data_IF_503837387949
#
_entry.id   IF_503837387949
#
_cell.length_a   1.000
_cell.length_b   1.000
_cell.length_c   1.000
_cell.angle_alpha   90.00
_cell.angle_beta   90.00
_cell.angle_gamma   90.00
#
_symmetry.space_group_name_H-M   'P 1'
#
loop_
_entity.id
_entity.type
_entity.pdbx_description
1 polymer ?
#
# COMPACT_ATOMS: atom_id res chain seq x y z
N UNK A 1 -26.93 -13.16 -17.18
CA UNK A 1 -26.33 -12.98 -15.48
C UNK A 1 -25.01 -13.73 -15.49
N UNK A 2 -24.09 -12.22 -14.91
CA UNK A 2 -22.46 -12.45 -14.63
C UNK A 2 -22.27 -13.39 -13.59
N UNK A 3 -21.50 -13.67 -13.36
CA UNK A 3 -20.65 -14.31 -12.16
C UNK A 3 -20.57 -13.61 -11.38
N UNK A 4 -20.52 -14.22 -9.46
CA UNK A 4 -20.98 -13.34 -8.31
C UNK A 4 -19.45 -13.83 -7.58
N UNK A 5 -18.76 -12.56 -7.48
CA UNK A 5 -17.21 -12.58 -6.61
C UNK A 5 -17.71 -12.79 -4.67
N UNK A 6 -17.52 -14.22 -4.91
CA UNK A 6 -17.25 -14.99 -3.16
C UNK A 6 -16.39 -13.87 -2.35
N UNK A 7 -15.41 -13.67 -2.65
CA UNK A 7 -14.25 -13.49 -1.88
C UNK A 7 -13.46 -12.39 -2.40
N UNK A 8 -12.86 -11.13 -2.17
CA UNK A 8 -11.79 -10.52 -2.24
C UNK A 8 -10.61 -10.83 -1.59
N UNK A 9 -9.39 -11.16 -2.21
CA UNK A 9 -8.28 -11.09 -0.66
C UNK A 9 -7.43 -9.89 -1.48
N UNK A 10 -7.00 -9.20 0.02
CA UNK A 10 -5.61 -8.22 -0.10
C UNK A 10 -4.41 -8.94 0.38
N UNK A 11 -3.21 -8.72 -0.26
CA UNK A 11 -2.11 -8.74 0.22
C UNK A 11 -1.30 -7.89 0.69
N UNK A 12 -1.30 -7.44 1.87
CA UNK A 12 -0.70 -5.99 2.71
C UNK A 12 -0.79 -5.03 1.28
N UNK A 13 -2.12 -4.51 1.12
CA UNK A 13 -2.58 -3.75 -0.02
C UNK A 13 -3.07 -2.10 0.26
N UNK A 14 -2.02 -0.93 0.45
CA UNK A 14 -2.86 0.00 1.25
C UNK A 14 -4.05 0.84 0.00
N UNK A 15 -4.35 1.80 0.20
CA UNK A 15 -5.76 2.23 -0.38
C UNK A 15 -4.73 3.10 -1.61
N UNK A 16 -5.00 3.22 -2.81
CA UNK A 16 -4.14 3.69 -3.44
C UNK A 16 -4.09 4.89 -3.18
N UNK A 17 -4.76 6.18 -2.76
CA UNK A 17 -5.01 7.32 -2.46
C UNK A 17 -4.67 7.24 -0.40
N UNK A 18 -3.92 7.42 -0.12
CA UNK A 18 -3.45 7.45 1.53
C UNK A 18 -4.06 8.94 1.97
N UNK A 19 -4.88 8.42 3.01
CA UNK A 19 -4.76 9.66 3.85
C UNK A 19 -3.86 10.50 4.31
N UNK A 20 -3.47 11.96 3.70
CA UNK A 20 -2.86 12.59 4.14
C UNK A 20 -2.69 13.21 5.37
N UNK A 21 -0.93 13.31 5.26
CA UNK A 21 -0.90 13.72 7.03
C UNK A 21 -1.37 14.61 7.09
N UNK A 22 -1.91 15.22 8.50
CA UNK A 22 -2.39 16.77 8.84
C UNK A 22 -1.15 17.88 9.08
N UNK A 23 -1.32 18.89 8.99
CA UNK A 23 -0.44 19.79 8.91
C UNK A 23 0.48 19.39 10.99
N UNK A 24 -0.45 19.34 11.34
CA UNK A 24 0.33 18.99 13.04
C UNK A 24 1.28 17.89 12.95
N UNK A 25 0.74 17.22 12.97
CA UNK A 25 1.39 15.71 12.34
C UNK A 25 2.39 15.75 11.93
N UNK A 26 2.51 16.50 10.66
CA UNK A 26 3.79 16.67 10.19
C UNK A 26 4.83 17.54 10.88
N UNK A 27 4.51 18.28 11.49
CA UNK A 27 5.07 19.07 12.28
C UNK A 27 6.14 18.57 13.32
N UNK A 28 5.29 17.56 14.09
CA UNK A 28 5.65 16.66 15.46
C UNK A 28 6.21 15.59 14.82
N UNK A 29 6.52 15.10 13.46
CA UNK A 29 7.54 14.23 13.15
C UNK A 29 9.02 14.60 13.09
N UNK A 30 8.93 16.43 12.07
CA UNK A 30 9.76 17.09 11.71
C UNK A 30 10.42 17.06 13.33
N UNK A 31 9.54 17.50 14.44
CA UNK A 31 10.23 17.71 16.04
C UNK A 31 10.89 16.72 16.33
N UNK A 32 10.53 15.64 16.48
CA UNK A 32 11.15 13.90 16.96
C UNK A 32 11.87 13.41 16.15
N UNK A 33 12.04 14.03 14.56
CA UNK A 33 13.76 13.51 13.73
C UNK A 33 14.27 14.36 14.24
N UNK A 34 14.54 16.16 14.52
CA UNK A 34 15.17 16.84 14.91
C UNK A 34 15.39 16.65 16.18
N UNK A 35 14.88 16.04 17.19
CA UNK A 35 15.78 15.16 18.73
C UNK A 35 16.16 13.92 18.19
N UNK A 36 16.25 13.45 17.27
CA UNK A 36 16.57 11.79 17.19
C UNK A 36 18.50 12.33 16.46
N UNK A 37 17.55 13.57 15.11
CA UNK A 37 18.87 13.32 14.56
C UNK A 37 19.80 14.86 14.70
N UNK A 38 19.45 15.56 16.11
CA UNK A 38 20.41 16.24 16.60
C UNK A 38 19.78 17.54 15.76
N UNK A 39 20.07 19.04 16.18
CA UNK A 39 19.52 20.43 15.50
C UNK A 39 20.42 20.72 14.63
N UNK A 40 21.46 20.12 13.93
CA UNK A 40 21.58 19.74 12.50
C UNK A 40 20.62 19.35 11.24
N UNK A 41 20.07 18.55 11.95
CA UNK A 41 19.07 17.80 11.09
C UNK A 41 18.07 18.88 9.92
N UNK A 42 17.29 19.75 10.59
CA UNK A 42 16.92 20.84 9.77
C UNK A 42 17.75 21.61 8.49
N UNK A 43 19.12 21.63 8.64
CA UNK A 43 20.03 22.46 8.06
C UNK A 43 20.40 20.97 6.55
N UNK A 44 20.27 19.90 6.90
CA UNK A 44 20.58 18.46 6.33
C UNK A 44 19.53 18.32 5.17
N UNK A 45 18.38 18.64 5.82
CA UNK A 45 16.80 18.38 5.09
C UNK A 45 17.30 19.25 3.93
N UNK A 46 17.24 20.79 4.76
CA UNK A 46 16.73 21.71 3.65
C UNK A 46 17.98 21.82 2.61
N UNK A 47 19.27 21.63 3.06
CA UNK A 47 20.24 21.44 1.85
C UNK A 47 19.84 19.80 0.69
N UNK A 48 19.25 19.13 1.79
CA UNK A 48 19.15 17.55 0.49
C UNK A 48 17.55 18.14 -0.44
N UNK A 49 17.12 19.05 0.45
CA UNK A 49 15.64 19.01 -0.68
C UNK A 49 16.19 20.35 -1.24
N UNK A 50 17.12 21.15 -1.25
CA UNK A 50 17.57 22.12 -2.31
C UNK A 50 18.41 21.45 -3.65
N UNK A 51 19.10 20.37 -3.02
CA UNK A 51 19.94 19.50 -4.13
C UNK A 51 18.85 18.48 -4.62
N UNK A 52 17.73 18.08 -4.12
CA UNK A 52 16.85 17.26 -4.83
C UNK A 52 15.63 18.36 -6.21
N UNK A 53 15.85 19.43 -5.16
CA UNK A 53 15.19 20.32 -6.56
C UNK A 53 16.01 20.92 -7.64
N UNK A 54 17.17 21.11 -7.62
CA UNK A 54 18.21 21.09 -8.39
C UNK A 54 18.15 20.03 -9.58
N UNK A 55 18.55 18.50 -8.89
CA UNK A 55 18.61 17.54 -9.28
C UNK A 55 17.83 17.26 -10.25
N UNK A 56 16.25 17.31 -9.67
CA UNK A 56 15.05 17.34 -10.56
C UNK A 56 15.21 17.97 -11.80
N UNK A 57 15.70 19.43 -11.89
CA UNK A 57 16.05 20.59 -13.10
C UNK A 57 16.87 19.64 -13.73
N UNK A 58 18.13 19.42 -13.61
CA UNK A 58 19.23 18.37 -14.04
C UNK A 58 18.64 17.10 -14.61
N UNK A 59 18.39 16.39 -14.35
CA UNK A 59 17.51 15.24 -14.81
C UNK A 59 16.53 15.28 -16.00
N UNK A 60 15.34 16.67 -15.95
CA UNK A 60 14.49 17.21 -17.06
C UNK A 60 15.47 17.41 -18.09
N UNK A 61 17.15 17.63 -17.89
CA UNK A 61 17.83 18.53 -19.04
C UNK A 61 18.36 17.44 -19.74
N UNK A 62 18.78 16.42 -18.99
CA UNK A 62 19.99 14.72 -19.04
C UNK A 62 19.00 13.87 -19.77
N UNK A 63 17.83 13.83 -19.52
CA UNK A 63 16.77 12.80 -19.91
C UNK A 63 16.37 12.47 -21.45
N UNK A 64 17.26 12.96 -22.64
CA UNK A 64 17.03 13.46 -23.88
C UNK A 64 17.60 12.26 -24.78
N UNK A 65 17.53 10.35 -24.11
CA UNK A 65 17.38 9.31 -24.05
C UNK A 65 16.08 8.19 -24.12
N UNK A 66 15.70 7.94 -25.85
CA UNK A 66 14.18 7.18 -25.49
C UNK A 66 13.49 6.24 -24.63
N UNK A 67 14.75 5.26 -24.25
CA UNK A 67 14.06 4.65 -23.28
C UNK A 67 14.26 5.06 -21.63
N UNK A 68 14.62 6.13 -21.58
CA UNK A 68 14.34 7.36 -19.91
C UNK A 68 12.81 7.78 -20.30
N UNK A 69 12.32 7.64 -21.13
CA UNK A 69 11.51 8.53 -21.79
C UNK A 69 9.88 7.57 -21.66
N UNK A 70 10.15 6.64 -21.61
CA UNK A 70 8.79 5.28 -21.68
C UNK A 70 8.65 4.81 -20.02
N UNK A 71 9.68 4.91 -19.52
CA UNK A 71 9.67 4.62 -18.27
C UNK A 71 8.72 5.43 -17.52
N UNK A 72 9.43 6.84 -17.76
CA UNK A 72 8.98 7.83 -17.22
C UNK A 72 7.49 8.56 -17.25
N UNK A 73 7.26 8.04 -18.57
CA UNK A 73 6.05 7.89 -19.55
C UNK A 73 4.95 7.16 -18.65
N UNK A 74 5.11 6.02 -18.50
CA UNK A 74 4.48 4.82 -17.67
C UNK A 74 4.23 5.09 -16.32
N UNK A 75 5.35 5.64 -15.68
CA UNK A 75 5.04 5.96 -14.20
C UNK A 75 3.99 7.03 -13.88
N UNK A 76 4.22 7.91 -14.78
CA UNK A 76 3.21 9.47 -15.00
C UNK A 76 1.78 8.83 -15.06
N UNK A 77 1.39 8.10 -15.89
CA UNK A 77 0.08 7.30 -16.42
C UNK A 77 -0.23 6.96 -15.35
N UNK A 78 0.46 5.58 -15.00
CA UNK A 78 0.21 4.76 -13.60
C UNK A 78 -0.78 5.90 -12.29
N UNK A 79 1.04 6.96 -11.99
CA UNK A 79 0.44 8.03 -10.57
C UNK A 79 -0.88 8.49 -11.41
N UNK A 80 -1.16 9.12 -12.30
CA UNK A 80 -2.34 9.70 -12.97
C UNK A 80 -3.81 9.05 -12.45
N UNK A 81 -3.56 7.80 -13.08
CA UNK A 81 -4.46 6.93 -12.96
C UNK A 81 -5.24 6.36 -11.65
N UNK A 82 -3.93 6.53 -10.59
CA UNK A 82 -4.24 6.38 -8.99
C UNK A 82 -4.72 7.03 -8.18
N UNK A 83 -4.14 8.35 -8.99
CA UNK A 83 -4.80 10.00 -8.48
C UNK A 83 -6.38 10.49 -8.89
N UNK A 84 -6.79 9.65 -9.88
CA UNK A 84 -7.89 9.74 -10.48
C UNK A 84 -8.98 8.63 -10.18
N UNK A 85 -8.63 8.10 -9.93
CA UNK A 85 -9.18 6.73 -8.91
C UNK A 85 -10.00 6.63 -7.78
N UNK A 86 -11.64 6.80 -8.02
CA UNK A 86 -12.42 6.61 -7.16
C UNK A 86 -13.19 5.83 -6.52
N UNK A 87 -12.48 5.40 -5.00
CA UNK A 87 -13.01 4.41 -4.22
C UNK A 87 -14.37 4.18 -4.22
N UNK A 88 -14.83 2.57 -4.50
CA UNK A 88 -15.89 2.90 -4.23
C UNK A 88 -16.43 2.18 -3.06
N UNK A 89 -17.75 1.90 -2.11
CA UNK A 89 -18.27 0.80 -1.23
C UNK A 89 -17.88 -0.84 -2.13
N UNK A 90 -17.67 -1.73 -0.93
CA UNK A 90 -18.26 -3.21 -1.68
C UNK A 90 -18.50 -3.66 -0.11
N UNK A 91 -19.53 -4.02 -0.63
CA UNK A 91 -20.24 -4.74 0.44
C UNK A 91 -19.95 -6.90 0.51
N UNK A 92 -19.30 -6.95 -0.04
CA UNK A 92 -18.74 -8.56 -0.69
C UNK A 92 -18.10 -8.74 0.76
N UNK A 93 -17.66 -9.87 0.99
CA UNK A 93 -16.58 -10.69 1.64
C UNK A 93 -15.28 -10.21 0.93
N UNK A 94 -14.59 -9.47 2.51
CA UNK A 94 -12.88 -9.43 1.45
C UNK A 94 -12.38 -9.26 3.13
N UNK A 95 -10.99 -9.81 2.31
CA UNK A 95 -10.09 -10.37 3.84
C UNK A 95 -8.89 -9.65 3.19
N UNK A 96 -8.36 -8.67 4.07
CA UNK A 96 -6.90 -8.36 4.37
C UNK A 96 -5.45 -9.06 5.00
N UNK A 97 -4.63 -9.55 4.23
CA UNK A 97 -3.60 -10.26 4.83
C UNK A 97 -2.54 -9.28 4.57
N UNK A 98 -1.79 -9.04 5.78
CA UNK A 98 -0.63 -7.64 6.12
C UNK A 98 -0.01 -8.05 7.08
N UNK A 99 1.49 -7.94 6.77
CA UNK A 99 2.73 -8.09 8.29
C UNK A 99 2.12 -7.04 9.41
N UNK A 100 3.05 -7.25 10.70
CA UNK A 100 2.64 -6.75 11.76
C UNK A 100 3.28 -4.96 11.42
N UNK A 101 2.18 -4.24 12.18
CA UNK A 101 2.52 -2.70 11.88
C UNK A 101 3.89 -1.80 12.50
N UNK A 102 4.72 -1.17 11.48
CA UNK A 102 5.62 -0.63 12.18
C UNK A 102 5.61 0.63 12.37
N UNK A 103 5.31 0.95 13.32
CA UNK A 103 5.70 2.48 13.89
C UNK A 103 6.41 3.43 13.59
N UNK A 104 7.05 4.12 13.17
CA UNK A 104 8.23 4.70 13.14
C UNK A 104 8.18 6.11 13.86
N UNK A 105 6.88 6.62 13.90
CA UNK A 105 6.61 7.91 14.68
C UNK A 105 5.27 7.45 15.41
N UNK A 106 5.13 8.06 16.66
CA UNK A 106 3.63 8.49 17.19
C UNK A 106 3.16 9.78 17.26
N UNK A 107 1.76 10.11 16.18
CA UNK A 107 1.73 11.97 16.48
C UNK A 107 0.39 11.93 16.59
N UNK A 108 0.06 13.35 16.32
CA UNK A 108 -1.35 13.64 17.65
C UNK A 108 -2.34 12.46 17.58
N UNK A 109 -3.22 12.70 18.69
CA UNK A 109 -4.64 11.24 19.01
C UNK A 109 -3.70 10.20 19.41
N UNK A 110 -2.11 9.56 19.42
CA UNK A 110 -1.49 8.33 19.67
C UNK A 110 -1.44 8.16 17.73
N UNK A 111 -1.89 8.14 16.95
CA UNK A 111 -1.79 7.30 15.36
C UNK A 111 -0.67 7.29 14.96
N UNK A 112 0.00 5.89 14.82
CA UNK A 112 1.16 5.79 14.40
C UNK A 112 1.48 5.66 13.08
N UNK A 113 2.76 6.52 12.37
CA UNK A 113 3.29 6.74 11.02
C UNK A 113 4.33 5.97 11.09
N UNK A 114 3.79 5.44 9.55
CA UNK A 114 5.44 4.44 9.52
C UNK A 114 6.56 4.85 8.30
N UNK A 115 7.81 5.16 8.10
CA UNK A 115 8.70 5.64 7.73
C UNK A 115 8.76 6.20 6.02
N UNK A 116 7.68 6.20 5.85
CA UNK A 116 6.95 6.67 4.49
C UNK A 116 5.85 7.60 4.55
N UNK A 117 5.70 8.01 6.09
CA UNK A 117 5.16 9.50 6.35
C UNK A 117 3.50 8.87 6.14
N UNK A 118 2.85 7.65 6.17
CA UNK A 118 1.67 7.41 6.15
C UNK A 118 1.18 6.92 7.53
N UNK A 119 -0.17 7.12 7.66
CA UNK A 119 -0.65 6.36 9.17
C UNK A 119 -0.58 5.20 8.51
N UNK A 120 -0.37 4.48 9.52
CA UNK A 120 -1.06 3.07 10.32
C UNK A 120 -2.29 2.77 10.61
N UNK A 121 -3.00 2.16 9.81
CA UNK A 121 -4.68 1.55 10.27
C UNK A 121 -4.77 0.26 10.32
N UNK A 122 -5.24 -0.23 11.04
CA UNK A 122 -5.43 -2.00 11.29
C UNK A 122 -5.82 -2.74 10.20
N UNK A 123 -6.91 -2.15 9.21
CA UNK A 123 -7.33 -2.58 8.28
C UNK A 123 -6.89 -1.91 6.83
N UNK A 124 -5.57 -1.18 6.84
CA UNK A 124 -4.90 -0.28 6.35
C UNK A 124 -6.13 0.76 5.70
N UNK A 125 -6.65 1.08 6.40
CA UNK A 125 -7.27 2.56 6.13
C UNK A 125 -9.06 2.07 4.84
N UNK A 126 -8.63 0.97 4.87
CA UNK A 126 -10.07 0.03 3.99
C UNK A 126 -11.33 0.04 4.29
N UNK A 127 -11.31 0.03 6.08
CA UNK A 127 -13.11 0.32 6.27
C UNK A 127 -13.94 1.44 6.05
N UNK A 128 -13.23 2.22 5.66
CA UNK A 128 -14.14 3.42 5.17
C UNK A 128 -15.10 3.25 3.90
N UNK A 129 -14.26 2.19 3.03
CA UNK A 129 -14.95 1.49 2.00
C UNK A 129 -15.65 -0.27 1.94
N UNK A 130 -15.19 -0.29 3.01
CA UNK A 130 -15.43 -2.02 3.40
C UNK A 130 -15.59 -1.83 4.66
N UNK A 131 -16.70 -2.04 5.36
CA UNK A 131 -16.89 -1.50 6.85
C UNK A 131 -16.61 -3.30 7.09
N UNK A 132 -16.94 -3.99 6.73
CA UNK A 132 -17.38 -5.64 6.93
C UNK A 132 -15.63 -6.59 6.84
N UNK A 133 -14.54 -5.73 6.66
CA UNK A 133 -12.96 -6.67 6.26
C UNK A 133 -12.64 -7.28 7.07
N UNK A 134 -11.94 -8.40 6.98
CA UNK A 134 -11.12 -9.13 7.94
C UNK A 134 -9.99 -9.14 7.83
N UNK A 135 -9.41 -9.04 8.19
CA UNK A 135 -7.80 -8.61 8.72
C UNK A 135 -6.96 -10.16 9.53
N UNK A 136 -6.14 -10.28 8.98
CA UNK A 136 -5.08 -11.08 9.34
C UNK A 136 -3.85 -10.66 9.06
N UNK A 137 -3.06 -10.62 10.44
CA UNK A 137 -1.67 -10.77 10.53
C UNK A 137 -0.85 -11.28 10.34
N UNK A 138 -0.04 -11.21 9.35
CA UNK A 138 1.27 -12.41 9.18
C UNK A 138 2.35 -12.01 9.32
N UNK A 139 3.43 -13.13 9.49
CA UNK A 139 4.59 -12.68 9.85
C UNK A 139 5.30 -12.12 8.12
N UNK A 140 6.98 -11.35 8.62
CA UNK A 140 7.42 -10.95 7.63
C UNK A 140 7.17 -9.32 7.44
N UNK A 141 7.04 -8.76 6.75
CA UNK A 141 6.78 -7.73 5.96
C UNK A 141 6.14 -7.66 4.66
N UNK A 142 6.25 -6.24 4.20
CA UNK A 142 5.35 -6.56 2.55
C UNK A 142 6.01 -6.94 2.09
N UNK A 143 7.73 -7.37 1.72
CA UNK A 143 7.98 -8.20 0.50
C UNK A 143 7.90 -9.54 1.24
N UNK A 144 8.27 -9.50 2.56
CA UNK A 144 8.69 -11.35 2.80
C UNK A 144 7.62 -12.02 3.19
N UNK A 145 6.10 -11.78 3.61
CA UNK A 145 5.35 -11.87 4.03
C UNK A 145 4.80 -12.94 2.97
N UNK A 146 5.41 -13.06 1.49
CA UNK A 146 4.34 -13.53 0.76
C UNK A 146 5.98 -15.37 0.73
N UNK A 147 6.90 -14.82 0.83
CA UNK A 147 7.96 -15.79 0.35
C UNK A 147 8.43 -17.01 2.34
N UNK A 148 9.13 -17.62 2.11
CA UNK A 148 9.81 -19.01 2.76
C UNK A 148 10.21 -17.90 3.59
N UNK A 149 9.60 -18.90 5.35
CA UNK A 149 9.14 -18.73 5.48
C UNK A 149 7.45 -18.94 6.01
N UNK A 150 7.03 -17.39 5.75
CA UNK A 150 5.84 -16.79 6.03
C UNK A 150 4.91 -17.05 5.46
N UNK A 151 5.03 -17.58 4.48
CA UNK A 151 3.93 -17.58 3.03
C UNK A 151 3.20 -19.30 3.90
N UNK A 152 3.85 -19.87 4.57
CA UNK A 152 3.07 -21.19 4.66
C UNK A 152 2.09 -20.51 5.99
N UNK A 153 2.08 -19.14 6.51
CA UNK A 153 1.08 -19.00 7.63
C UNK A 153 0.29 -18.03 6.26
N UNK A 154 0.04 -17.28 5.78
CA UNK A 154 -0.74 -16.59 4.38
C UNK A 154 -1.18 -17.66 3.97
N UNK A 155 -0.48 -18.74 3.51
CA UNK A 155 -1.51 -19.78 2.78
C UNK A 155 -2.25 -20.69 3.74
N UNK A 156 -1.94 -20.98 4.96
CA UNK A 156 -2.85 -22.16 5.86
C UNK A 156 -3.74 -20.52 6.26
N UNK A 157 -3.57 -19.75 6.54
CA UNK A 157 -5.29 -18.83 6.85
C UNK A 157 -6.26 -18.45 5.32
N UNK A 158 -5.07 -18.21 4.11
CA UNK A 158 -5.81 -17.84 2.80
C UNK A 158 -7.06 -19.55 2.67
N UNK A 159 -6.45 -20.68 3.00
CA UNK A 159 -6.93 -21.90 2.38
C UNK A 159 -8.54 -21.72 3.79
N UNK A 160 -7.87 -21.29 5.14
CA UNK A 160 -9.25 -21.28 6.07
C UNK A 160 -10.34 -20.28 5.44
N UNK A 161 -10.02 -19.26 4.98
CA UNK A 161 -11.10 -18.29 4.40
C UNK A 161 -11.84 -18.48 2.77
N UNK A 162 -10.84 -19.01 2.23
CA UNK A 162 -11.68 -19.79 0.88
C UNK A 162 -12.31 -21.08 1.52
N UNK A 163 -12.36 -22.04 2.12
CA UNK A 163 -13.02 -23.24 2.63
C UNK A 163 -14.06 -22.60 3.27
N UNK A 164 -13.73 -21.34 4.25
CA UNK A 164 -15.01 -21.07 4.39
C UNK A 164 -16.08 -20.53 4.40
N UNK A 165 -15.67 -19.56 3.23
CA UNK A 165 -16.61 -18.85 1.95
C UNK A 165 -17.18 -19.94 1.03
N UNK A 166 -16.81 -20.80 0.58
CA UNK A 166 -17.20 -22.00 -0.07
C UNK A 166 -18.29 -22.20 0.40
N UNK A 167 -17.80 -23.53 1.79
CA UNK A 167 -18.71 -23.58 2.63
C UNK A 167 -20.29 -22.93 3.21
N UNK A 168 -20.08 -21.51 3.41
CA UNK A 168 -21.25 -20.31 3.08
C UNK A 168 -22.01 -21.06 1.74
N UNK A 169 -21.45 -20.89 0.91
CA UNK A 169 -21.83 -20.46 -0.74
C UNK A 169 -22.67 -21.96 -1.24
N UNK A 170 -22.48 -22.86 -0.19
CA UNK A 170 -22.59 -24.45 -0.75
C UNK A 170 -21.89 -25.05 -1.71
N UNK A 171 -20.54 -24.85 -1.87
CA UNK A 171 -19.60 -25.20 -2.88
C UNK A 171 -20.03 -24.83 -4.08
N UNK A 172 -20.90 -23.56 -4.55
CA UNK A 172 -21.18 -23.47 -6.10
C UNK A 172 -20.13 -22.37 -6.78
N UNK A 173 -18.93 -22.29 -6.26
CA UNK A 173 -17.83 -21.54 -7.10
C UNK A 173 -17.56 -22.04 -7.93
N UNK A 174 -17.30 -21.14 -9.25
CA UNK A 174 -16.87 -21.36 -10.44
C UNK A 174 -15.28 -20.83 -10.42
N UNK A 175 -14.54 -22.52 -10.85
CA UNK A 175 -12.95 -21.55 -10.44
C UNK A 175 -13.09 -21.31 -12.40
N UNK A 176 -12.94 -20.01 -12.21
CA UNK A 176 -12.18 -19.45 -13.86
C UNK A 176 -10.93 -19.92 -14.42
N UNK A 177 -11.02 -20.06 -15.34
CA UNK A 177 -9.62 -20.60 -15.72
C UNK A 177 -9.17 -18.95 -16.62
N UNK A 178 -7.91 -18.30 -15.86
CA UNK A 178 -7.39 -17.53 -16.52
C UNK A 178 -6.12 -17.43 -17.75
N UNK A 179 -6.67 -17.73 -19.13
CA UNK A 179 -5.35 -17.38 -20.18
C UNK A 179 -4.42 -16.13 -19.77
N UNK A 180 -3.64 -16.38 -19.59
CA UNK A 180 -2.34 -15.32 -19.69
C UNK A 180 -2.62 -15.15 -20.56
N UNK A 181 -2.99 -13.91 -21.42
CA UNK A 181 -2.50 -13.29 -22.23
C UNK A 181 -1.02 -12.67 -22.11
N UNK A 182 0.14 -13.19 -22.79
CA UNK A 182 0.87 -12.81 -22.75
C UNK A 182 1.02 -11.36 -22.92
N UNK A 183 1.64 -10.69 -22.19
CA UNK A 183 1.63 -9.00 -22.59
C UNK A 183 2.53 -9.21 -23.28
N UNK A 184 2.70 -8.40 -24.79
CA UNK A 184 3.27 -8.10 -25.39
C UNK A 184 4.88 -7.70 -25.67
N UNK A 185 5.81 -8.25 -25.89
CA UNK A 185 7.20 -7.86 -26.02
C UNK A 185 7.21 -6.16 -26.36
#
# INVERSE_FOLDING_TARGET
>A
MGDEVALVVLLDTPLPQRRPLSRKDRLLIQWQETRRKGVTYPFVWLRNRIAWEIEKRRVQAETHTAHSFHNAEIEHAFLKAVAEYQMQPWDGRIALFRPPLVGAWTVSGGQLVNHERAYLFDDNDWGQFTPQIEVFEVPGDHDSMVLEPNVRVLGSHLRNVITTTEAKMGGKGNVVSFSAKQAAE
#
